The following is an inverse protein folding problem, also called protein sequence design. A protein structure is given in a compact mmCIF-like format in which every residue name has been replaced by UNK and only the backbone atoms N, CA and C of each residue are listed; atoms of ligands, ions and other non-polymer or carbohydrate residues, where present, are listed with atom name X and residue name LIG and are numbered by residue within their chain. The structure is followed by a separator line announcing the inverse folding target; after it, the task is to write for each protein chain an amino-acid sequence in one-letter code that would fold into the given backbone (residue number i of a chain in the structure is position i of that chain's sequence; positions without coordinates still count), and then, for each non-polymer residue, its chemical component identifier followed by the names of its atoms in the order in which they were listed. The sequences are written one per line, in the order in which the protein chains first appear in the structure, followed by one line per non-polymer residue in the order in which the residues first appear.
data_IF_460426720638
#
_entry.id   IF_460426720638
#
_cell.length_a   1.000
_cell.length_b   1.000
_cell.length_c   1.000
_cell.angle_alpha   90.00
_cell.angle_beta   90.00
_cell.angle_gamma   90.00
#
_symmetry.space_group_name_H-M   'P 1'
#
loop_
_entity.id
_entity.type
_entity.pdbx_description
1 polymer ?
#
# COMPACT_ATOMS: atom_id res chain seq x y z
N UNK A 1 30.91 -27.47 -73.83
CA UNK A 1 31.54 -27.00 -75.02
C UNK A 1 32.20 -26.00 -74.71
N UNK A 2 34.00 -25.73 -75.20
CA UNK A 2 34.25 -24.35 -75.21
C UNK A 2 34.39 -23.52 -73.93
N UNK A 3 35.22 -22.86 -73.40
CA UNK A 3 36.61 -22.25 -73.83
C UNK A 3 36.50 -20.84 -74.40
N UNK A 4 37.55 -19.74 -73.99
CA UNK A 4 38.94 -19.72 -73.10
C UNK A 4 38.91 -18.22 -73.24
N UNK A 5 39.90 -18.10 -72.67
CA UNK A 5 41.19 -16.96 -73.10
C UNK A 5 40.59 -15.42 -72.90
N UNK A 6 41.66 -14.87 -71.35
CA UNK A 6 42.57 -14.12 -71.58
C UNK A 6 42.24 -12.82 -72.04
N UNK A 7 43.29 -11.17 -71.69
CA UNK A 7 44.73 -11.22 -70.77
C UNK A 7 43.92 -9.88 -71.11
N UNK A 8 44.67 -9.10 -69.33
CA UNK A 8 46.02 -8.33 -69.53
C UNK A 8 45.56 -6.65 -70.51
N UNK A 9 46.02 -5.73 -69.79
CA UNK A 9 47.08 -4.75 -69.49
C UNK A 9 46.85 -3.26 -68.71
N UNK A 10 47.02 -3.27 -67.84
CA UNK A 10 48.09 -2.28 -67.54
C UNK A 10 48.33 -0.69 -67.50
N UNK A 11 48.50 0.04 -66.60
CA UNK A 11 49.28 1.36 -67.04
C UNK A 11 48.72 1.87 -65.38
N UNK A 12 49.73 2.46 -63.85
CA UNK A 12 50.57 2.73 -63.83
C UNK A 12 49.97 4.34 -63.90
N UNK A 13 50.26 5.36 -62.86
CA UNK A 13 51.18 5.28 -61.88
C UNK A 13 50.59 6.85 -60.71
N UNK A 14 51.61 7.16 -59.74
CA UNK A 14 51.74 8.61 -58.78
C UNK A 14 50.71 8.08 -57.47
N UNK A 15 51.72 7.79 -56.50
CA UNK A 15 52.38 8.52 -55.82
C UNK A 15 51.90 9.50 -54.72
N UNK A 16 52.02 9.65 -53.71
CA UNK A 16 52.39 10.30 -52.38
C UNK A 16 51.64 10.00 -50.56
N UNK A 17 53.03 9.63 -49.86
CA UNK A 17 53.52 9.66 -48.78
C UNK A 17 52.39 9.89 -47.48
N UNK A 18 52.02 9.61 -46.37
CA UNK A 18 52.62 9.50 -45.29
C UNK A 18 51.93 10.50 -44.14
N UNK A 19 51.03 10.19 -43.41
CA UNK A 19 50.83 11.01 -41.98
C UNK A 19 51.04 9.63 -40.98
N UNK A 20 51.97 9.57 -39.64
CA UNK A 20 52.16 8.99 -38.84
C UNK A 20 51.68 9.31 -37.79
N UNK A 21 50.40 8.92 -36.69
CA UNK A 21 50.05 9.56 -35.40
C UNK A 21 50.19 8.38 -34.60
N UNK A 22 51.37 8.69 -34.07
CA UNK A 22 51.53 8.08 -32.76
C UNK A 22 50.52 7.75 -31.75
N UNK A 23 49.73 6.58 -31.27
CA UNK A 23 48.78 7.07 -30.05
C UNK A 23 49.60 6.42 -28.92
N UNK A 24 49.79 7.59 -28.01
CA UNK A 24 50.20 7.59 -26.47
C UNK A 24 48.79 7.01 -25.77
N UNK A 25 48.67 5.91 -25.21
CA UNK A 25 48.07 5.10 -24.12
C UNK A 25 48.36 5.70 -22.94
N UNK A 26 48.10 6.72 -22.16
CA UNK A 26 48.26 7.21 -20.96
C UNK A 26 47.77 6.19 -20.26
N UNK A 27 48.14 5.64 -19.07
CA UNK A 27 47.59 4.83 -18.31
C UNK A 27 46.99 5.80 -17.06
N UNK A 28 45.77 6.24 -16.94
CA UNK A 28 44.87 6.41 -15.82
C UNK A 28 44.79 5.79 -14.87
N UNK A 29 45.45 5.96 -13.80
CA UNK A 29 45.03 5.19 -12.60
C UNK A 29 43.98 5.28 -12.78
N UNK A 30 42.96 3.58 -12.31
CA UNK A 30 41.52 3.65 -11.96
C UNK A 30 41.40 3.79 -10.72
N UNK A 31 40.58 5.72 -10.31
CA UNK A 31 40.39 5.86 -9.29
C UNK A 31 39.11 4.68 -9.17
N UNK A 32 39.09 4.40 -7.84
CA UNK A 32 38.28 3.01 -7.46
C UNK A 32 37.40 3.91 -6.77
N UNK A 33 36.39 3.63 -7.68
CA UNK A 33 35.02 4.71 -7.09
C UNK A 33 33.99 3.93 -6.53
N UNK A 34 33.87 3.82 -5.30
CA UNK A 34 33.31 3.40 -4.04
C UNK A 34 32.17 3.81 -5.27
N UNK A 35 30.91 2.48 -5.65
CA UNK A 35 29.90 3.14 -5.71
C UNK A 35 29.35 3.32 -4.62
N UNK A 36 28.29 4.07 -3.93
CA UNK A 36 27.48 4.49 -3.42
C UNK A 36 26.48 3.23 -3.02
N UNK A 37 26.84 2.58 -1.61
CA UNK A 37 26.07 1.46 -1.67
C UNK A 37 24.16 2.17 -1.86
N UNK A 38 23.36 1.26 -2.55
CA UNK A 38 22.42 1.39 -3.04
C UNK A 38 21.42 1.26 -1.40
N UNK A 39 21.02 2.53 -0.76
CA UNK A 39 20.35 2.16 0.45
C UNK A 39 18.97 1.77 0.23
N UNK A 40 18.41 0.94 -0.99
CA UNK A 40 17.52 0.65 -2.21
C UNK A 40 16.92 -0.43 -1.54
N UNK A 41 17.24 -1.37 -0.04
CA UNK A 41 16.58 -2.62 -0.21
C UNK A 41 16.12 -2.55 1.51
N UNK A 42 16.65 -1.59 2.28
CA UNK A 42 16.16 -2.22 3.60
C UNK A 42 14.58 -1.03 3.71
N UNK A 43 14.17 0.29 2.56
CA UNK A 43 12.84 0.37 2.88
C UNK A 43 11.53 -0.24 2.17
N UNK A 44 12.00 -1.28 1.52
CA UNK A 44 11.09 -2.22 1.51
C UNK A 44 10.47 -2.77 2.37
N UNK A 45 11.14 -3.42 3.08
CA UNK A 45 10.51 -4.32 4.70
C UNK A 45 9.88 -3.35 5.45
N UNK A 46 10.43 -2.02 5.49
CA UNK A 46 9.54 -0.89 6.53
C UNK A 46 8.37 -0.44 5.81
N UNK A 47 7.96 -0.83 4.92
CA UNK A 47 6.95 -0.44 4.04
C UNK A 47 5.51 -1.57 4.39
N UNK A 48 6.29 -2.87 4.32
CA UNK A 48 5.20 -3.98 3.89
C UNK A 48 4.88 -4.77 5.08
N UNK A 49 3.12 -4.86 4.84
CA UNK A 49 2.50 -5.10 5.75
C UNK A 49 2.35 -6.77 5.16
N UNK A 50 2.59 -7.20 6.36
CA UNK A 50 2.29 -9.20 6.16
C UNK A 50 0.82 -9.03 6.85
N UNK A 51 0.29 -9.96 5.42
CA UNK A 51 -1.08 -10.53 5.66
C UNK A 51 -1.19 -11.81 6.04
N UNK A 52 -1.87 -12.07 7.04
CA UNK A 52 -2.02 -13.65 7.41
C UNK A 52 -3.41 -14.74 7.15
N UNK A 53 -3.39 -14.62 6.27
CA UNK A 53 -4.94 -15.79 6.11
C UNK A 53 -5.34 -16.27 7.12
N UNK A 54 -6.57 -17.04 7.77
CA UNK A 54 -7.17 -18.34 8.16
C UNK A 54 -6.82 -19.25 7.66
N UNK A 55 -6.25 -19.91 6.77
CA UNK A 55 -5.66 -20.83 6.09
C UNK A 55 -3.96 -21.29 6.72
N UNK A 56 -3.35 -20.45 6.78
CA UNK A 56 -2.02 -20.18 7.29
C UNK A 56 -2.01 -20.27 8.81
N UNK A 57 -3.71 -19.87 9.31
CA UNK A 57 -3.66 -19.71 11.05
C UNK A 57 -4.64 -20.86 11.72
N UNK A 58 -4.85 -22.14 10.96
CA UNK A 58 -6.18 -22.89 11.34
C UNK A 58 -6.01 -23.16 12.87
N UNK A 59 -5.55 -22.98 13.07
CA UNK A 59 -4.98 -23.88 14.70
C UNK A 59 -5.86 -22.92 15.47
N UNK A 60 -6.35 -21.34 14.90
CA UNK A 60 -7.33 -20.50 15.93
C UNK A 60 -8.50 -19.76 15.04
N UNK A 61 -9.01 -21.05 13.52
CA UNK A 61 -9.86 -20.48 12.91
C UNK A 61 -11.17 -20.72 13.80
N UNK A 62 -12.21 -19.78 13.33
CA UNK A 62 -13.50 -19.40 14.18
C UNK A 62 -13.87 -19.81 15.81
N UNK A 63 -11.99 -19.64 16.76
CA UNK A 63 -12.44 -18.70 17.69
C UNK A 63 -12.14 -17.39 17.89
N UNK A 64 -12.49 -16.63 19.56
CA UNK A 64 -12.48 -15.12 19.56
C UNK A 64 -11.28 -14.45 19.32
N UNK A 65 -10.57 -13.93 18.39
CA UNK A 65 -9.20 -12.99 18.54
C UNK A 65 -8.57 -12.63 19.30
N UNK A 66 -9.74 -11.78 20.59
CA UNK A 66 -9.43 -11.08 21.65
C UNK A 66 -8.17 -12.07 22.45
N UNK A 67 -8.52 -13.12 22.69
CA UNK A 67 -7.52 -14.25 23.52
C UNK A 67 -6.12 -13.98 23.21
N UNK A 68 -5.63 -13.62 22.00
CA UNK A 68 -4.36 -13.83 21.08
C UNK A 68 -3.54 -12.41 21.08
N UNK A 69 -2.08 -12.49 21.02
CA UNK A 69 -1.63 -11.52 20.71
C UNK A 69 -0.53 -12.05 19.51
N UNK A 70 0.28 -11.11 19.38
CA UNK A 70 0.96 -11.35 18.40
C UNK A 70 2.33 -10.73 18.98
N UNK A 71 3.55 -11.66 18.94
CA UNK A 71 4.73 -11.63 19.92
C UNK A 71 6.20 -11.88 19.04
N UNK A 72 6.62 -11.22 19.13
CA UNK A 72 8.38 -11.64 18.76
C UNK A 72 9.56 -11.62 19.27
N UNK A 73 10.75 -12.33 19.34
CA UNK A 73 11.60 -12.60 19.97
C UNK A 73 12.66 -10.87 19.69
N UNK A 74 13.01 -11.02 20.68
CA UNK A 74 13.92 -9.72 21.46
C UNK A 74 14.30 -10.14 22.70
N UNK A 75 15.73 -9.73 22.99
CA UNK A 75 16.29 -10.18 23.96
C UNK A 75 16.19 -11.61 24.45
N UNK A 76 15.59 -12.63 23.51
CA UNK A 76 15.69 -13.98 24.28
C UNK A 76 14.25 -13.54 24.62
N UNK A 77 13.61 -13.21 25.04
CA UNK A 77 12.25 -13.12 25.07
C UNK A 77 11.04 -13.04 24.17
N UNK A 78 9.85 -13.26 24.26
CA UNK A 78 8.55 -12.88 23.87
C UNK A 78 8.43 -11.49 24.26
N UNK A 79 8.13 -10.65 23.07
CA UNK A 79 7.35 -9.05 23.29
C UNK A 79 6.85 -8.86 22.14
N UNK A 80 5.52 -7.96 22.77
CA UNK A 80 4.50 -7.69 22.27
C UNK A 80 4.13 -6.77 20.46
N UNK A 81 4.00 -7.07 19.35
CA UNK A 81 3.90 -6.51 18.43
C UNK A 81 3.08 -5.90 18.02
N UNK A 82 2.63 -4.51 17.25
CA UNK A 82 1.54 -3.98 16.59
C UNK A 82 0.68 -4.98 15.63
N UNK A 83 -0.41 -4.89 16.18
CA UNK A 83 -1.13 -6.13 15.24
C UNK A 83 -2.62 -5.88 14.82
N UNK A 84 -3.29 -6.61 14.12
CA UNK A 84 -4.96 -6.19 14.21
C UNK A 84 -5.29 -7.46 13.30
N UNK A 85 -6.36 -7.81 13.68
CA UNK A 85 -7.26 -8.81 12.79
C UNK A 85 -8.16 -8.31 12.04
N UNK A 86 -7.73 -8.21 10.41
CA UNK A 86 -8.65 -7.67 9.83
C UNK A 86 -9.99 -8.41 9.58
N UNK A 87 -11.40 -8.26 9.79
CA UNK A 87 -12.43 -8.80 9.41
C UNK A 87 -13.16 -8.36 8.40
N UNK A 88 -13.94 -9.21 7.57
CA UNK A 88 -13.97 -8.82 5.69
C UNK A 88 -15.65 -8.83 6.10
N UNK A 89 -16.23 -7.78 5.46
CA UNK A 89 -17.62 -7.36 4.83
C UNK A 89 -17.95 -8.24 3.40
N UNK A 90 -19.21 -8.19 3.59
CA UNK A 90 -19.74 -8.86 2.14
C UNK A 90 -19.39 -8.43 0.88
N UNK A 91 -18.37 -7.20 0.86
CA UNK A 91 -18.06 -6.88 -0.36
C UNK A 91 -16.24 -7.11 -0.19
N UNK A 92 -16.03 -7.83 0.24
CA UNK A 92 -14.56 -8.44 0.23
C UNK A 92 -13.60 -7.24 1.18
N UNK A 93 -14.20 -6.23 1.66
CA UNK A 93 -12.91 -5.10 2.06
C UNK A 93 -13.21 -4.98 3.58
N UNK A 94 -12.08 -4.72 4.39
CA UNK A 94 -12.06 -4.88 5.56
C UNK A 94 -13.56 -4.13 6.78
N UNK A 95 -14.38 -4.83 7.37
CA UNK A 95 -15.48 -4.65 7.99
C UNK A 95 -14.83 -3.55 8.97
N UNK A 96 -16.24 -2.34 9.20
CA UNK A 96 -15.50 -1.64 9.93
C UNK A 96 -17.36 -1.54 10.95
N UNK A 97 -17.78 -1.51 11.91
CA UNK A 97 -18.75 -1.29 12.83
C UNK A 97 -19.49 0.18 12.46
N UNK A 98 -20.52 -0.09 12.38
CA UNK A 98 -21.47 1.28 12.30
C UNK A 98 -20.68 1.95 10.41
N UNK A 99 -20.09 1.08 9.68
CA UNK A 99 -20.06 1.45 8.39
C UNK A 99 -21.15 1.37 7.57
N UNK A 100 -21.94 0.98 7.74
CA UNK A 100 -23.26 0.37 6.78
C UNK A 100 -23.21 -0.66 5.55
N UNK A 101 -22.37 -1.28 5.89
CA UNK A 101 -21.77 -2.85 5.55
C UNK A 101 -21.99 -3.94 5.73
N UNK A 102 -22.57 -5.00 5.71
CA UNK A 102 -22.58 -6.15 6.12
C UNK A 102 -21.39 -6.84 6.53
N UNK A 103 -21.10 -7.44 8.31
CA UNK A 103 -19.51 -8.10 7.90
C UNK A 103 -20.01 -9.79 6.81
N UNK A 104 -18.92 -10.21 6.78
CA UNK A 104 -19.07 -11.41 6.00
C UNK A 104 -18.54 -12.30 7.37
N UNK A 105 -18.99 -12.91 8.13
CA UNK A 105 -19.02 -13.70 8.97
C UNK A 105 -19.53 -13.56 10.26
N UNK A 106 -18.76 -13.72 11.82
CA UNK A 106 -19.46 -13.18 12.84
C UNK A 106 -18.13 -12.22 13.40
N UNK A 107 -18.55 -11.15 13.94
CA UNK A 107 -17.92 -10.34 14.68
C UNK A 107 -17.07 -10.81 15.91
N UNK A 108 -15.79 -10.49 15.72
CA UNK A 108 -14.81 -10.96 17.13
C UNK A 108 -14.23 -12.41 16.40
N UNK A 109 -14.72 -13.03 15.87
CA UNK A 109 -14.00 -14.32 15.56
C UNK A 109 -14.00 -14.67 14.25
N UNK A 110 -12.32 -14.82 14.14
CA UNK A 110 -11.29 -15.51 13.38
C UNK A 110 -12.13 -16.32 11.79
N UNK A 111 -12.82 -15.73 11.23
CA UNK A 111 -13.28 -16.55 10.09
C UNK A 111 -12.52 -16.84 8.91
N UNK A 112 -13.61 -17.29 7.87
CA UNK A 112 -12.21 -17.77 6.57
C UNK A 112 -11.88 -16.75 5.92
N UNK A 113 -12.62 -15.39 6.23
CA UNK A 113 -12.26 -14.27 4.81
C UNK A 113 -11.09 -13.40 5.73
N UNK A 114 -11.58 -13.36 6.87
CA UNK A 114 -9.91 -12.77 8.07
C UNK A 114 -8.69 -12.98 8.02
N UNK A 115 -8.22 -11.91 8.31
CA UNK A 115 -6.77 -11.56 8.11
C UNK A 115 -6.38 -11.42 9.49
N UNK A 116 -4.95 -11.47 9.50
CA UNK A 116 -3.89 -11.38 10.76
C UNK A 116 -2.74 -10.21 9.58
N UNK A 117 -2.81 -9.32 10.32
CA UNK A 117 -1.87 -8.03 10.07
C UNK A 117 -1.30 -7.59 10.75
N UNK A 118 -0.21 -6.95 10.36
CA UNK A 118 1.06 -6.45 11.12
C UNK A 118 2.05 -6.19 10.30
N UNK A 119 3.36 -5.12 10.48
CA UNK A 119 4.38 -4.80 9.52
C UNK A 119 5.69 -6.04 9.78
N UNK A 120 5.90 -5.56 8.75
CA UNK A 120 7.16 -7.02 8.41
C UNK A 120 8.24 -6.61 9.02
N UNK A 121 8.62 -5.24 9.40
CA UNK A 121 9.76 -4.91 10.20
C UNK A 121 9.85 -5.04 11.67
N UNK A 122 8.56 -5.38 11.92
CA UNK A 122 8.41 -5.93 13.43
C UNK A 122 8.77 -7.38 13.49
N UNK A 123 9.02 -7.84 12.44
CA UNK A 123 9.54 -9.37 13.29
C UNK A 123 11.18 -9.73 13.39
N UNK A 124 10.97 -10.83 14.06
CA UNK A 124 12.29 -10.83 14.85
C UNK A 124 13.09 -12.81 14.56
N UNK A 125 13.81 -12.45 15.45
CA UNK A 125 14.79 -13.73 14.83
C UNK A 125 13.77 -15.09 15.21
N UNK A 126 14.20 -15.84 14.83
CA UNK A 126 13.27 -17.44 15.23
C UNK A 126 13.74 -17.75 16.81
N UNK A 127 12.60 -18.12 17.90
CA UNK A 127 12.85 -18.34 19.09
C UNK A 127 13.58 -19.94 19.27
N UNK A 128 14.54 -19.77 19.31
CA UNK A 128 15.54 -20.65 19.79
C UNK A 128 15.00 -21.99 20.56
N UNK A 129 16.06 -23.01 20.79
CA UNK A 129 15.24 -24.54 21.40
C UNK A 129 15.01 -24.30 22.93
N UNK A 130 16.20 -23.92 23.35
CA UNK A 130 16.33 -23.84 24.78
C UNK A 130 15.15 -22.52 25.45
N UNK A 131 14.73 -21.62 24.32
CA UNK A 131 14.17 -20.03 24.58
C UNK A 131 12.42 -20.55 24.16
N UNK A 132 12.14 -21.79 23.98
CA UNK A 132 11.06 -22.87 23.37
C UNK A 132 10.83 -23.74 24.57
N UNK A 133 11.72 -24.31 24.87
CA UNK A 133 11.73 -25.03 26.64
C UNK A 133 11.16 -24.58 27.87
N UNK A 134 11.99 -23.35 27.62
CA UNK A 134 11.90 -22.19 28.96
C UNK A 134 10.57 -21.45 29.30
N UNK A 135 10.06 -21.09 28.24
CA UNK A 135 8.99 -20.21 27.93
C UNK A 135 7.43 -20.61 28.99
N UNK A 136 6.88 -20.38 29.24
CA UNK A 136 5.72 -20.68 29.75
C UNK A 136 4.36 -20.33 28.88
N UNK A 137 4.60 -19.30 27.51
CA UNK A 137 3.46 -18.78 26.20
C UNK A 137 3.33 -19.83 25.44
N UNK A 138 1.58 -20.27 25.93
CA UNK A 138 0.95 -20.94 24.58
C UNK A 138 1.03 -20.27 23.25
N UNK A 139 1.76 -21.02 22.61
CA UNK A 139 2.52 -20.58 21.21
C UNK A 139 1.30 -21.51 20.56
N UNK A 140 0.65 -21.02 20.03
CA UNK A 140 -0.42 -21.71 18.79
C UNK A 140 0.17 -21.61 17.56
N UNK A 141 0.93 -20.53 17.22
CA UNK A 141 1.17 -20.86 15.66
C UNK A 141 2.84 -20.03 15.67
N UNK A 142 3.57 -20.34 14.94
CA UNK A 142 5.17 -19.60 14.18
C UNK A 142 4.77 -19.35 13.30
N UNK A 143 4.51 -18.05 12.96
CA UNK A 143 4.73 -17.38 11.56
C UNK A 143 6.40 -17.31 10.67
N UNK A 144 6.34 -17.98 9.85
CA UNK A 144 7.91 -17.92 8.99
C UNK A 144 7.55 -16.98 8.05
N UNK A 145 8.08 -14.99 7.81
CA UNK A 145 7.96 -14.40 6.88
C UNK A 145 8.84 -14.14 6.27
N UNK A 146 9.10 -14.74 4.84
CA UNK A 146 10.18 -14.37 3.72
C UNK A 146 9.94 -13.07 2.95
N UNK A 147 10.59 -12.62 2.23
CA UNK A 147 10.95 -11.49 1.75
C UNK A 147 11.93 -11.24 0.98
N UNK A 148 12.18 -11.33 0.08
CA UNK A 148 13.75 -11.60 -0.90
C UNK A 148 14.69 -11.99 -0.09
N UNK A 149 15.43 -11.68 0.63
CA UNK A 149 16.50 -12.60 1.28
C UNK A 149 16.50 -11.93 3.16
N UNK A 150 15.58 -11.23 3.13
CA UNK A 150 14.71 -11.49 4.91
C UNK A 150 13.86 -12.55 5.05
N UNK A 151 14.33 -12.68 6.08
CA UNK A 151 13.79 -13.87 7.16
C UNK A 151 12.93 -13.18 8.43
N UNK A 152 12.11 -13.49 9.00
CA UNK A 152 11.29 -12.80 10.44
C UNK A 152 10.39 -13.78 10.51
N UNK A 153 10.79 -13.72 12.13
CA UNK A 153 9.63 -14.56 12.72
C UNK A 153 8.78 -14.18 13.74
N UNK A 154 6.92 -14.57 13.86
CA UNK A 154 6.41 -13.94 14.73
C UNK A 154 5.64 -15.54 15.28
N UNK A 155 4.73 -14.93 16.71
CA UNK A 155 4.63 -16.35 17.24
C UNK A 155 2.42 -15.35 17.82
N UNK A 156 1.59 -16.09 17.41
CA UNK A 156 0.68 -16.16 17.83
C UNK A 156 0.61 -16.97 19.40
N UNK A 157 0.30 -16.09 20.54
CA UNK A 157 0.46 -16.77 21.64
C UNK A 157 -1.20 -16.25 21.92
N UNK A 158 -1.67 -17.76 22.54
CA UNK A 158 -3.14 -17.51 23.15
C UNK A 158 -3.20 -17.29 24.77
N UNK A 159 -3.80 -16.77 25.22
CA UNK A 159 -4.27 -16.34 26.72
C UNK A 159 -3.60 -15.03 26.96
N UNK A 160 -2.67 -14.46 25.92
CA UNK A 160 -1.96 -13.34 26.45
C UNK A 160 -2.72 -11.52 25.93
N UNK A 161 -3.05 -10.66 27.11
CA UNK A 161 -3.42 -9.96 26.63
C UNK A 161 -2.30 -8.88 26.61
N UNK A 162 -1.39 -9.41 26.29
CA UNK A 162 -0.18 -8.42 25.93
C UNK A 162 -0.52 -7.78 24.73
N UNK A 163 -0.03 -6.81 24.69
CA UNK A 163 -0.09 -5.38 23.58
C UNK A 163 1.07 -4.65 23.37
N UNK A 164 1.82 -4.32 22.34
CA UNK A 164 2.60 -2.84 22.08
C UNK A 164 1.40 -1.66 22.23
N UNK A 165 2.31 -0.84 22.57
CA UNK A 165 2.01 0.32 22.58
C UNK A 165 2.27 1.46 21.59
N UNK A 166 2.66 0.84 20.17
CA UNK A 166 2.76 1.41 19.48
C UNK A 166 1.85 1.55 18.89
N UNK A 167 1.19 2.77 17.85
CA UNK A 167 0.25 2.65 16.92
C UNK A 167 1.16 3.51 15.39
N UNK A 168 0.92 2.78 14.16
CA UNK A 168 1.35 3.24 13.12
C UNK A 168 0.56 4.50 12.29
N UNK A 169 -0.46 4.87 12.53
CA UNK A 169 -2.02 5.41 12.11
C UNK A 169 -2.76 5.90 13.06
N UNK A 170 -3.34 7.09 12.88
CA UNK A 170 -4.30 7.37 13.51
C UNK A 170 -4.91 8.73 12.61
N UNK A 171 -6.86 8.30 12.53
CA UNK A 171 -6.74 9.17 11.62
C UNK A 171 -8.23 10.23 13.15
N UNK A 172 -8.04 11.50 13.40
CA UNK A 172 -8.98 12.17 14.42
C UNK A 172 -9.82 12.70 13.27
N UNK A 173 -11.14 12.13 13.59
CA UNK A 173 -12.47 12.02 12.96
C UNK A 173 -12.94 13.52 13.12
N UNK A 174 -12.70 14.11 14.37
CA UNK A 174 -13.10 15.69 14.57
C UNK A 174 -12.29 17.01 14.19
N UNK A 175 -11.14 16.27 13.48
CA UNK A 175 -10.56 17.38 12.87
C UNK A 175 -10.48 16.86 11.51
N UNK A 176 -10.75 15.72 11.28
CA UNK A 176 -10.70 15.37 9.74
C UNK A 176 -8.77 15.01 9.25
N UNK A 177 -8.37 14.76 10.33
CA UNK A 177 -7.12 14.86 10.46
C UNK A 177 -5.96 13.39 10.48
N UNK A 178 -5.38 13.09 9.20
CA UNK A 178 -4.61 11.59 9.35
C UNK A 178 -3.46 12.01 9.35
N UNK A 179 -2.97 11.22 10.55
CA UNK A 179 -1.44 11.56 11.11
C UNK A 179 -0.90 9.59 11.03
N UNK A 180 0.67 10.03 10.37
CA UNK A 180 1.29 8.80 10.64
C UNK A 180 2.26 8.82 10.77
N UNK A 181 3.38 7.97 11.52
CA UNK A 181 4.73 7.79 11.42
C UNK A 181 5.02 8.77 10.42
N UNK A 182 5.14 8.99 9.09
CA UNK A 182 5.86 9.11 7.64
C UNK A 182 5.18 10.46 7.19
N UNK A 183 3.36 10.74 7.36
CA UNK A 183 3.05 11.15 6.80
C UNK A 183 1.90 11.83 7.80
N UNK A 184 1.35 13.10 7.30
CA UNK A 184 -0.09 13.39 7.71
C UNK A 184 -0.89 14.66 6.67
N UNK A 185 -2.02 14.45 6.75
CA UNK A 185 -2.64 14.37 5.55
C UNK A 185 -4.13 15.36 6.74
N UNK A 186 -4.46 16.45 5.96
CA UNK A 186 -5.50 17.66 7.06
C UNK A 186 -6.62 17.94 5.59
N UNK A 187 -8.27 17.05 5.72
CA UNK A 187 -8.89 17.07 4.65
C UNK A 187 -10.21 17.95 5.27
N UNK A 188 -11.24 18.39 4.26
CA UNK A 188 -11.96 19.01 5.08
C UNK A 188 -13.20 18.42 5.80
N UNK A 189 -13.64 18.50 6.88
CA UNK A 189 -14.78 18.05 7.30
C UNK A 189 -16.11 17.56 7.07
N UNK A 190 -16.39 18.31 6.26
CA UNK A 190 -17.68 18.35 5.17
C UNK A 190 -17.75 17.21 3.93
N UNK A 191 -16.09 16.90 3.46
CA UNK A 191 -15.59 15.86 2.53
C UNK A 191 -14.71 15.81 2.39
N UNK A 192 -13.94 14.62 2.83
CA UNK A 192 -12.69 14.01 3.21
C UNK A 192 -12.26 13.56 2.04
N UNK A 193 -13.03 13.84 0.49
CA UNK A 193 -12.20 14.00 -0.91
C UNK A 193 -11.46 15.08 -0.62
N UNK A 194 -11.97 15.97 0.00
CA UNK A 194 -10.83 17.75 -0.57
C UNK A 194 -9.83 17.49 0.77
N UNK A 195 -8.63 17.20 -0.27
CA UNK A 195 -7.47 17.47 0.56
C UNK A 195 -6.93 19.29 1.15
N UNK A 196 -6.14 19.17 2.00
CA UNK A 196 -6.18 20.46 2.32
C UNK A 196 -4.30 20.88 2.12
N UNK A 197 -3.61 19.78 3.36
CA UNK A 197 -2.64 19.81 3.61
C UNK A 197 -2.17 18.46 3.89
N UNK A 198 -1.13 18.31 2.95
CA UNK A 198 -0.14 16.67 2.78
C UNK A 198 0.93 17.26 2.56
N UNK A 199 1.78 16.89 4.07
CA UNK A 199 3.20 16.75 4.83
C UNK A 199 3.35 15.21 4.45
N UNK A 200 4.71 14.85 4.03
CA UNK A 200 5.80 13.75 4.31
C UNK A 200 6.95 14.25 5.51
N UNK A 201 7.31 13.37 5.63
CA UNK A 201 8.50 13.80 7.13
C UNK A 201 9.68 14.08 6.04
N UNK A 202 10.11 13.47 4.90
CA UNK A 202 11.39 14.34 4.05
C UNK A 202 10.75 15.39 3.73
N UNK A 203 9.95 16.10 3.78
CA UNK A 203 9.71 17.00 3.17
C UNK A 203 10.12 18.20 3.85
N UNK A 204 10.71 19.31 2.93
CA UNK A 204 10.97 20.73 3.72
C UNK A 204 9.44 21.31 4.41
N UNK A 205 10.21 21.86 5.97
CA UNK A 205 8.72 21.92 6.45
C UNK A 205 8.30 23.64 5.83
N UNK A 206 6.51 23.42 6.13
CA UNK A 206 5.56 23.68 5.53
C UNK A 206 5.80 23.94 3.73
N UNK A 207 6.15 22.78 3.02
CA UNK A 207 5.70 22.43 1.97
C UNK A 207 4.66 21.08 1.62
N UNK A 208 3.55 21.56 1.14
CA UNK A 208 2.74 20.32 0.66
C UNK A 208 3.02 19.75 -0.58
N UNK A 209 2.79 18.63 -0.18
CA UNK A 209 3.38 18.05 -1.64
C UNK A 209 1.93 17.47 -2.23
N UNK A 210 1.14 17.37 -2.07
CA UNK A 210 -0.26 17.45 -2.91
C UNK A 210 -1.46 18.19 -2.15
N UNK A 211 -2.01 19.12 -2.69
CA UNK A 211 -2.93 20.05 -2.42
C UNK A 211 -4.40 19.68 -2.44
N UNK A 212 -4.84 19.05 -4.33
CA UNK A 212 -5.67 18.28 -4.11
C UNK A 212 -6.19 16.94 -4.79
N UNK A 213 -6.87 16.33 -4.30
CA UNK A 213 -7.56 14.86 -5.20
C UNK A 213 -8.58 15.42 -6.53
N UNK A 214 -8.55 15.89 -7.64
CA UNK A 214 -9.65 16.25 -8.31
C UNK A 214 -10.42 15.11 -8.90
N UNK A 215 -11.54 15.27 -9.21
CA UNK A 215 -12.61 14.45 -9.03
C UNK A 215 -13.16 15.32 -10.43
N UNK A 216 -13.75 14.62 -11.50
CA UNK A 216 -14.49 15.18 -12.45
C UNK A 216 -15.40 14.39 -13.12
N UNK A 217 -16.35 14.83 -13.59
CA UNK A 217 -17.32 13.81 -14.06
C UNK A 217 -18.04 14.91 -15.30
N UNK A 218 -18.13 14.22 -16.24
CA UNK A 218 -18.72 14.67 -17.86
C UNK A 218 -19.80 13.81 -18.22
N UNK A 219 -20.98 14.23 -18.02
CA UNK A 219 -22.11 13.47 -18.65
C UNK A 219 -23.25 14.29 -19.05
N UNK A 220 -23.82 13.66 -20.46
CA UNK A 220 -24.66 13.87 -21.33
C UNK A 220 -26.30 13.55 -20.58
N UNK A 221 -27.14 14.38 -20.69
CA UNK A 221 -28.44 14.28 -20.72
C UNK A 221 -29.23 14.85 -21.52
N UNK A 222 -30.03 15.55 -21.51
CA UNK A 222 -30.73 16.71 -23.10
C UNK A 222 -29.70 17.73 -22.88
N UNK A 223 -28.90 17.93 -21.81
CA UNK A 223 -27.21 19.37 -22.07
C UNK A 223 -26.04 18.47 -21.86
N UNK A 224 -24.94 18.75 -21.61
CA UNK A 224 -23.76 18.39 -21.03
C UNK A 224 -23.63 19.02 -19.58
N UNK A 225 -23.31 18.03 -18.93
CA UNK A 225 -22.94 18.39 -17.00
C UNK A 225 -21.62 18.06 -16.44
N UNK A 226 -20.94 19.27 -16.36
CA UNK A 226 -19.93 18.79 -15.77
C UNK A 226 -19.78 18.74 -14.19
N UNK A 227 -19.30 17.90 -13.03
CA UNK A 227 -19.38 17.95 -11.66
C UNK A 227 -17.97 17.71 -11.40
N UNK A 228 -17.46 18.57 -10.46
CA UNK A 228 -16.53 18.87 -9.87
C UNK A 228 -16.83 17.65 -8.19
N UNK A 229 -15.01 18.33 -7.59
CA UNK A 229 -15.68 18.01 -5.92
C UNK A 229 -16.76 18.56 -5.51
N UNK A 230 -17.06 19.31 -5.35
CA UNK A 230 -18.16 20.46 -4.91
C UNK A 230 -19.24 19.71 -4.55
N UNK A 231 -19.55 18.49 -5.79
CA UNK A 231 -20.77 17.57 -6.29
C UNK A 231 -20.72 16.24 -5.61
N UNK A 232 -19.38 16.25 -5.42
CA UNK A 232 -18.90 14.88 -4.93
C UNK A 232 -19.05 14.62 -3.36
N UNK A 233 -20.08 14.56 -2.44
CA UNK A 233 -19.88 14.51 -0.93
C UNK A 233 -19.94 13.18 -0.52
N UNK A 234 -18.50 12.70 0.18
CA UNK A 234 -18.10 11.52 0.76
C UNK A 234 -18.63 11.85 1.99
N UNK A 235 -19.62 10.82 2.66
CA UNK A 235 -19.75 11.38 3.91
C UNK A 235 -19.00 10.22 5.16
N UNK A 236 -18.69 10.51 5.87
CA UNK A 236 -18.40 9.66 7.02
C UNK A 236 -19.00 8.81 7.64
N UNK A 237 -18.85 7.47 7.67
CA UNK A 237 -19.66 6.68 8.28
C UNK A 237 -19.39 6.14 9.37
N UNK A 238 -17.86 5.17 9.85
CA UNK A 238 -17.73 4.74 10.66
C UNK A 238 -16.20 4.75 10.65
N UNK A 239 -14.97 4.69 11.94
CA UNK A 239 -13.76 4.18 11.66
C UNK A 239 -13.67 3.24 12.43
N UNK A 240 -12.28 2.14 11.89
CA UNK A 240 -12.17 1.26 12.86
C UNK A 240 -10.34 1.81 13.05
N UNK A 241 -10.23 2.18 14.23
CA UNK A 241 -8.43 1.98 14.58
C UNK A 241 -7.93 1.35 14.83
N UNK A 242 -6.96 0.74 14.35
CA UNK A 242 -6.12 -0.08 14.74
C UNK A 242 -4.61 0.02 14.41
N UNK A 243 -3.75 -0.82 15.61
CA UNK A 243 -2.11 -0.53 15.66
C UNK A 243 -1.65 -0.52 14.80
N UNK A 244 -1.97 -1.06 13.26
CA UNK A 244 -1.24 -1.33 12.09
C UNK A 244 -1.72 -0.23 11.31
N UNK A 245 -3.19 0.09 11.31
CA UNK A 245 -3.22 0.58 9.94
C UNK A 245 -5.16 1.03 11.02
N UNK A 246 -5.19 2.45 10.19
CA UNK A 246 -6.84 2.72 10.40
C UNK A 246 -7.80 2.58 9.59
N UNK A 247 -8.82 2.55 9.27
CA UNK A 247 -9.93 1.90 8.10
C UNK A 247 -11.17 3.07 8.25
N UNK A 248 -11.48 4.02 7.59
CA UNK A 248 -12.25 5.02 7.54
C UNK A 248 -13.17 4.82 6.43
N UNK A 249 -14.35 4.17 6.86
CA UNK A 249 -15.86 4.04 6.05
C UNK A 249 -16.54 5.13 5.57
N UNK A 250 -16.01 5.41 4.80
CA UNK A 250 -17.02 6.76 3.75
C UNK A 250 -18.48 6.06 2.92
N UNK A 251 -18.93 6.80 2.19
CA UNK A 251 -19.91 6.32 1.33
C UNK A 251 -20.33 7.54 0.54
N UNK A 252 -20.29 7.56 -0.77
CA UNK A 252 -19.92 8.63 -1.94
C UNK A 252 -21.04 8.40 -2.54
N UNK A 253 -21.84 9.65 -2.99
CA UNK A 253 -23.04 9.52 -4.40
C UNK A 253 -22.69 10.76 -4.97
N UNK A 254 -22.38 10.13 -6.54
CA UNK A 254 -22.33 10.81 -7.74
C UNK A 254 -23.57 11.22 -8.41
N UNK A 255 -24.04 11.91 -8.55
CA UNK A 255 -25.72 12.51 -9.05
C UNK A 255 -25.70 13.63 -10.09
N UNK A 256 -25.88 12.99 -11.23
CA UNK A 256 -25.62 14.40 -12.32
C UNK A 256 -27.73 14.67 -12.63
N UNK A 257 -27.74 15.73 -12.78
CA UNK A 257 -29.25 16.41 -13.23
C UNK A 257 -30.31 15.77 -12.13
N UNK A 258 -30.24 15.03 -10.69
CA UNK A 258 -30.95 14.47 -9.88
C UNK A 258 -30.99 12.97 -10.54
N UNK A 259 -30.57 12.60 -11.40
CA UNK A 259 -29.83 11.23 -11.53
C UNK A 259 -28.88 10.19 -10.92
N UNK A 260 -29.05 9.74 -10.25
CA UNK A 260 -27.96 8.91 -9.49
C UNK A 260 -27.32 8.09 -10.72
N UNK A 261 -26.04 8.60 -10.84
CA UNK A 261 -24.81 7.74 -11.77
C UNK A 261 -24.28 6.66 -10.92
N UNK A 262 -23.44 7.06 -10.09
CA UNK A 262 -22.96 5.83 -8.95
C UNK A 262 -22.98 6.24 -7.71
N UNK A 263 -22.87 5.02 -6.94
CA UNK A 263 -22.82 5.26 -5.12
C UNK A 263 -21.52 4.42 -5.24
N UNK A 264 -20.80 5.02 -4.18
CA UNK A 264 -19.66 3.88 -4.07
C UNK A 264 -19.37 3.80 -2.33
N UNK A 265 -19.31 2.83 -1.92
CA UNK A 265 -18.63 2.48 -0.51
C UNK A 265 -17.33 2.57 -0.88
N UNK A 266 -16.48 2.97 0.37
CA UNK A 266 -15.36 3.51 0.05
C UNK A 266 -14.77 3.16 1.22
N UNK A 267 -13.65 2.09 1.64
CA UNK A 267 -13.04 2.15 2.98
C UNK A 267 -11.52 2.71 2.45
N UNK A 268 -11.65 3.86 3.16
CA UNK A 268 -9.89 4.38 3.22
C UNK A 268 -9.20 3.70 4.09
N UNK A 269 -7.91 3.15 3.46
CA UNK A 269 -6.89 2.49 4.65
C UNK A 269 -5.47 3.19 5.04
N UNK A 270 -5.79 3.73 6.51
CA UNK A 270 -4.69 4.75 6.67
C UNK A 270 -3.26 4.30 6.92
N UNK A 271 -2.37 3.67 6.10
CA UNK A 271 -1.55 2.94 6.75
C UNK A 271 0.12 3.95 6.87
N UNK A 272 1.60 3.40 7.49
CA UNK A 272 1.90 4.42 7.66
C UNK A 272 2.55 5.03 6.64
N UNK A 273 2.78 4.45 5.55
CA UNK A 273 3.35 4.88 4.44
C UNK A 273 2.63 5.24 3.23
N UNK A 274 1.50 4.42 2.86
CA UNK A 274 0.43 4.86 1.73
C UNK A 274 -1.05 5.44 2.99
N UNK A 275 -1.58 5.77 1.43
CA UNK A 275 -3.42 6.10 1.64
C UNK A 275 -3.99 4.93 1.05
N UNK A 276 -4.20 3.91 1.32
CA UNK A 276 -5.34 3.07 0.31
C UNK A 276 -6.48 3.60 0.12
N UNK A 277 -7.02 3.48 -1.55
CA UNK A 277 -8.80 4.45 -1.31
C UNK A 277 -9.70 3.01 -2.42
N UNK A 278 -9.52 2.17 -1.83
CA UNK A 278 -10.68 0.53 -2.16
C UNK A 278 -11.55 1.32 -2.01
N UNK A 279 -12.28 1.09 -3.36
CA UNK A 279 -13.97 1.64 -3.23
C UNK A 279 -15.22 0.51 -3.93
N UNK A 280 -16.16 0.32 -3.89
CA UNK A 280 -17.22 -0.48 -4.62
C UNK A 280 -18.42 0.74 -5.39
N UNK A 281 -18.53 0.33 -6.69
CA UNK A 281 -18.99 1.02 -7.44
C UNK A 281 -20.11 0.27 -7.55
N UNK A 282 -21.32 0.96 -7.16
CA UNK A 282 -22.81 0.54 -7.67
C UNK A 282 -23.16 1.77 -8.68
N UNK A 283 -23.16 0.66 -9.82
CA UNK A 283 -23.97 2.09 -10.72
C UNK A 283 -25.59 1.56 -10.71
N UNK A 284 -26.86 2.56 -10.32
CA UNK A 284 -27.54 2.07 -10.55
C UNK A 284 -28.71 2.27 -11.81
N UNK A 285 -29.61 1.39 -11.89
CA UNK A 285 -30.42 1.12 -13.35
C UNK A 285 -30.77 2.40 -13.47
N UNK A 286 -31.38 3.52 -13.08
CA UNK A 286 -31.70 4.69 -13.90
C UNK A 286 -30.31 5.51 -14.16
N UNK A 287 -29.16 5.39 -14.18
CA UNK A 287 -28.17 5.71 -14.84
C UNK A 287 -28.02 5.25 -16.47
N UNK A 288 -28.78 4.54 -16.71
CA UNK A 288 -29.06 4.05 -18.26
C UNK A 288 -29.87 5.48 -19.10
N UNK A 289 -30.06 6.10 -18.10
CA UNK A 289 -30.98 7.50 -18.92
C UNK A 289 -29.49 8.47 -19.23
N UNK A 290 -28.22 8.53 -18.64
CA UNK A 290 -27.09 9.62 -18.67
C UNK A 290 -25.86 8.86 -19.81
N UNK A 291 -25.60 9.18 -20.94
CA UNK A 291 -25.26 9.12 -21.84
C UNK A 291 -23.53 9.52 -22.09
N UNK A 292 -23.30 8.34 -22.62
CA UNK A 292 -21.44 8.31 -22.38
C UNK A 292 -21.14 9.11 -21.20
N UNK A 293 -21.13 8.96 -19.77
CA UNK A 293 -20.52 9.39 -18.58
C UNK A 293 -18.83 9.20 -18.77
N UNK A 294 -17.98 10.50 -18.95
CA UNK A 294 -16.80 10.19 -18.41
C UNK A 294 -16.65 10.65 -16.87
N UNK A 295 -15.24 9.78 -16.28
CA UNK A 295 -15.31 10.26 -14.87
C UNK A 295 -13.38 10.06 -14.65
N UNK A 296 -12.78 11.63 -14.67
CA UNK A 296 -11.36 11.77 -14.04
C UNK A 296 -11.15 12.02 -12.93
N UNK A 297 -10.13 11.14 -12.64
CA UNK A 297 -9.33 11.90 -11.34
C UNK A 297 -8.06 11.83 -11.44
N UNK A 298 -7.54 13.11 -10.88
CA UNK A 298 -6.43 12.95 -11.21
C UNK A 298 -5.54 13.67 -9.30
N UNK A 299 -4.61 13.63 -9.22
CA UNK A 299 -3.56 14.28 -8.24
C UNK A 299 -3.05 15.88 -8.51
N UNK A 300 -3.22 16.65 -8.09
CA UNK A 300 -2.87 18.58 -8.18
C UNK A 300 -1.61 18.39 -7.04
N UNK A 301 -0.42 18.77 -7.16
CA UNK A 301 1.00 18.80 -7.01
C UNK A 301 1.30 20.04 -6.65
#
# INVERSE_FOLDING_TARGET
MNSLIFSRITRATWIKSFCFLASTFILQPALATIAPQSVGYQVANNVLLVTVDTQQLASIKGLEFKDYSLQVVSDNQLEPIPFQFDERNVQESVYVAGGGIAISGEEGIFDAEDELVFMLRDTGPALSQDAKAATQADIVAELKITHGSYTGFAYVVKGSDARSSKDYANFDVEKSLFITDHWSMQASPDNLLVWTDFFYESAPANVTMLDVMKLRVIAKVFFTITLTNDNVVAKFKAVKNGPVRDIVQLKADIIVAGIPLINLDVGLEVTPHYLGIPAHAHIPLAAAAIKSPKIMVSLDF
#
